data_IF_185669874904
#
_entry.id   IF_185669874904
#
_cell.length_a   1.000
_cell.length_b   1.000
_cell.length_c   1.000
_cell.angle_alpha   90.00
_cell.angle_beta   90.00
_cell.angle_gamma   90.00
#
_symmetry.space_group_name_H-M   'P 1'
#
loop_
_entity.id
_entity.type
_entity.pdbx_description
1 polymer ?
#
# COMPACT_ATOMS: atom_id res chain seq x y z
N UNK A 1 -5.86 -23.48 -25.83
CA UNK A 1 -6.57 -22.33 -24.66
C UNK A 1 -5.16 -21.84 -23.96
N UNK A 2 -4.86 -20.38 -24.42
CA UNK A 2 -3.25 -19.99 -23.73
C UNK A 2 -4.22 -19.61 -22.31
N UNK A 3 -3.99 -20.62 -21.01
CA UNK A 3 -3.48 -19.99 -19.85
C UNK A 3 -3.40 -18.71 -19.83
N UNK A 4 -4.32 -17.82 -19.50
CA UNK A 4 -3.99 -16.34 -19.28
C UNK A 4 -3.25 -16.21 -17.74
N UNK A 5 -1.63 -16.60 -17.53
CA UNK A 5 -0.89 -16.68 -16.73
C UNK A 5 -1.15 -15.30 -15.75
N UNK A 6 -2.15 -15.98 -14.62
CA UNK A 6 -2.55 -14.45 -13.68
C UNK A 6 -1.41 -13.55 -13.06
N UNK A 7 -1.81 -12.47 -14.24
CA UNK A 7 -0.65 -11.17 -14.40
C UNK A 7 -1.07 -10.54 -12.61
N UNK A 8 -0.22 -11.01 -11.63
CA UNK A 8 -0.18 -10.66 -10.63
C UNK A 8 0.31 -9.20 -10.50
N UNK A 9 1.17 -8.55 -11.32
CA UNK A 9 1.84 -7.23 -11.42
C UNK A 9 0.34 -6.32 -12.18
N UNK A 10 -0.46 -6.62 -12.75
CA UNK A 10 -1.42 -6.04 -13.21
C UNK A 10 -2.73 -6.05 -12.20
N UNK A 11 -2.65 -7.12 -11.61
CA UNK A 11 -3.99 -6.90 -10.02
C UNK A 11 -3.01 -6.15 -9.37
N UNK A 12 -1.97 -6.31 -9.01
CA UNK A 12 -1.28 -5.18 -8.06
C UNK A 12 -1.75 -3.55 -8.13
N UNK A 13 -1.26 -3.62 -9.64
CA UNK A 13 -0.95 -1.69 -10.10
C UNK A 13 -2.43 -1.59 -9.81
N UNK A 14 -3.45 -2.20 -10.59
CA UNK A 14 -5.21 -1.32 -10.41
C UNK A 14 -5.48 -1.37 -9.15
N UNK A 15 -5.32 -2.15 -7.87
CA UNK A 15 -5.22 -2.23 -6.96
C UNK A 15 -4.65 -1.31 -6.37
N UNK A 16 -3.54 -0.77 -6.47
CA UNK A 16 -2.10 -0.37 -5.57
C UNK A 16 -3.03 1.03 -4.90
N UNK A 17 -3.53 2.42 -5.73
CA UNK A 17 -4.03 3.20 -4.97
C UNK A 17 -4.87 3.06 -3.59
N UNK A 18 -6.13 1.69 -3.56
CA UNK A 18 -6.44 1.10 -2.59
C UNK A 18 -6.24 0.91 -1.53
N UNK A 19 -5.26 0.14 -2.27
CA UNK A 19 -3.69 -0.67 -0.76
C UNK A 19 -3.45 0.68 0.33
N UNK A 20 -3.20 1.30 -1.09
CA UNK A 20 -2.10 2.64 -0.07
C UNK A 20 -3.36 3.37 0.89
N UNK A 21 -4.31 3.68 0.14
CA UNK A 21 -5.42 4.31 1.07
C UNK A 21 -5.39 3.38 2.53
N UNK A 22 -6.24 2.34 2.49
CA UNK A 22 -5.98 1.25 3.14
C UNK A 22 -5.13 1.49 4.26
N UNK A 23 -4.12 1.23 3.81
CA UNK A 23 -2.75 1.23 4.75
C UNK A 23 -2.54 2.67 5.37
N UNK A 24 -2.58 3.30 4.74
CA UNK A 24 -2.80 5.57 5.16
C UNK A 24 -3.55 5.13 6.71
N UNK A 25 -4.99 4.93 6.16
CA UNK A 25 -6.18 5.30 7.29
C UNK A 25 -5.71 4.46 7.85
N UNK A 26 -5.61 3.26 8.28
CA UNK A 26 -5.42 2.38 9.18
C UNK A 26 -4.28 2.92 10.43
N UNK A 27 -3.17 3.42 9.46
CA UNK A 27 -1.68 4.13 10.11
C UNK A 27 -2.35 5.33 10.90
N UNK A 28 -2.93 5.71 10.11
CA UNK A 28 -3.81 7.19 11.03
C UNK A 28 -4.71 7.05 11.96
N UNK A 29 -5.46 6.18 12.22
CA UNK A 29 -6.52 5.76 12.45
C UNK A 29 -5.34 5.71 14.48
N UNK A 30 -4.85 4.07 14.23
CA UNK A 30 -3.27 4.08 14.95
C UNK A 30 -2.69 5.03 15.57
N UNK A 31 -2.46 6.12 15.07
CA UNK A 31 -1.25 7.27 15.44
C UNK A 31 -2.80 7.95 16.50
N UNK A 32 -3.96 7.91 16.22
CA UNK A 32 -4.70 9.21 16.56
C UNK A 32 -5.06 8.57 18.24
N UNK A 33 -4.71 6.74 18.24
CA UNK A 33 -5.79 5.97 19.68
C UNK A 33 -4.64 6.50 20.71
N UNK A 34 -3.99 7.19 20.73
CA UNK A 34 -2.51 6.85 22.16
C UNK A 34 -2.49 5.79 23.02
N UNK A 35 -2.39 4.59 22.37
CA UNK A 35 -2.24 3.20 22.97
C UNK A 35 -0.45 2.98 22.39
N UNK A 36 0.45 3.70 23.23
CA UNK A 36 1.44 3.03 22.19
C UNK A 36 1.48 1.58 22.61
N UNK A 37 1.26 0.92 23.60
CA UNK A 37 1.85 -0.43 23.94
C UNK A 37 0.56 -1.47 23.96
N UNK A 38 -0.57 -1.42 24.10
CA UNK A 38 -1.58 -1.90 24.40
C UNK A 38 -2.65 -2.59 23.44
N UNK A 39 -2.39 -2.85 22.16
CA UNK A 39 -2.38 -3.61 21.25
C UNK A 39 -2.61 -4.77 21.13
N UNK A 40 -4.29 -5.52 21.05
CA UNK A 40 -4.99 -6.59 21.07
C UNK A 40 -4.15 -7.29 19.19
N UNK A 41 -4.82 -8.36 19.91
CA UNK A 41 -3.90 -9.62 18.88
C UNK A 41 -4.81 -9.26 17.04
N UNK A 42 -6.04 -8.48 17.16
CA UNK A 42 -6.93 -7.69 16.05
C UNK A 42 -6.18 -6.69 15.58
N UNK A 43 -6.03 -6.13 16.73
CA UNK A 43 -5.09 -4.22 16.26
C UNK A 43 -3.67 -5.10 15.66
N UNK A 44 -3.24 -5.82 16.31
CA UNK A 44 -1.58 -6.60 15.55
C UNK A 44 -1.77 -6.57 14.04
N UNK A 45 -2.68 -7.47 13.65
CA UNK A 45 -2.93 -7.86 12.57
C UNK A 45 -3.48 -6.81 11.54
N UNK A 46 -3.74 -6.10 11.87
CA UNK A 46 -4.36 -4.81 11.05
C UNK A 46 -2.86 -3.99 10.91
N UNK A 47 -2.17 -3.78 12.29
CA UNK A 47 -0.77 -2.85 11.61
C UNK A 47 0.49 -3.87 11.04
N UNK A 48 0.01 -5.23 10.75
CA UNK A 48 0.55 -6.33 9.99
C UNK A 48 0.32 -6.22 8.32
N UNK A 49 -0.82 -6.35 8.39
CA UNK A 49 -1.15 -5.85 6.97
C UNK A 49 -0.93 -4.50 6.55
N UNK A 50 -1.27 -3.72 7.05
CA UNK A 50 -0.40 -2.20 6.75
C UNK A 50 1.18 -2.47 6.26
N UNK A 51 1.97 -3.48 6.86
CA UNK A 51 3.48 -3.37 6.67
C UNK A 51 3.59 -4.17 5.20
N UNK A 52 2.91 -5.30 5.65
CA UNK A 52 2.71 -6.26 4.36
C UNK A 52 2.09 -5.44 2.98
N UNK A 53 1.62 -4.53 2.89
CA UNK A 53 1.05 -3.66 1.74
C UNK A 53 2.12 -2.10 1.16
N UNK A 54 2.79 -1.86 2.32
CA UNK A 54 3.43 -0.68 2.05
C UNK A 54 4.56 -1.44 1.53
N UNK A 55 5.39 -2.72 2.03
CA UNK A 55 6.23 -3.51 1.38
C UNK A 55 6.02 -3.80 0.00
N UNK A 56 4.88 -4.46 -0.82
CA UNK A 56 4.82 -4.55 -1.80
C UNK A 56 4.08 -3.50 -2.67
N UNK A 57 4.10 -2.04 -2.03
CA UNK A 57 3.82 -0.54 -2.64
C UNK A 57 5.30 -0.68 -2.75
N UNK A 58 6.73 -0.70 -1.73
CA UNK A 58 7.93 -0.73 -2.00
C UNK A 58 8.66 -1.72 -3.53
N UNK A 59 8.20 -2.89 -2.85
CA UNK A 59 9.22 -3.38 -4.42
C UNK A 59 8.05 -3.42 -5.44
N UNK A 60 7.00 -2.28 -5.63
CA UNK A 60 6.82 -2.46 -6.95
C UNK A 60 7.22 -0.89 -7.35
N UNK A 61 7.61 -0.73 -6.84
CA UNK A 61 8.28 0.93 -7.20
C UNK A 61 9.90 0.76 -7.76
N UNK A 62 10.38 -0.27 -6.92
CA UNK A 62 12.02 -0.36 -6.62
C UNK A 62 12.12 -1.20 -8.64
N UNK A 63 11.14 -2.08 -8.71
CA UNK A 63 10.63 -2.91 -10.29
C UNK A 63 10.33 -1.80 -11.24
N UNK A 64 10.47 -0.46 -10.74
CA UNK A 64 9.80 0.81 -11.93
C UNK A 64 8.39 -0.14 -12.75
N UNK A 65 7.47 -0.74 -11.42
CA UNK A 65 6.31 -0.94 -11.92
C UNK A 65 5.57 0.03 -11.41
N UNK A 66 5.41 0.79 -10.71
CA UNK A 66 4.74 2.15 -10.77
C UNK A 66 5.78 3.42 -10.52
N UNK A 67 5.41 4.64 -11.20
CA UNK A 67 5.83 6.01 -11.00
C UNK A 67 5.62 6.69 -10.55
N UNK A 68 5.80 7.04 -9.08
CA UNK A 68 5.06 8.32 -8.50
C UNK A 68 5.42 9.81 -9.00
N UNK A 69 4.74 10.18 -9.39
CA UNK A 69 4.22 11.49 -10.32
C UNK A 69 3.85 12.29 -9.45
N UNK A 70 5.13 14.05 -8.66
CA UNK A 70 3.98 14.72 -7.81
C UNK A 70 3.59 15.72 -8.81
N UNK A 71 2.25 16.48 -8.40
CA UNK A 71 1.87 17.62 -9.45
C UNK A 71 2.28 18.50 -9.24
N UNK A 72 3.99 18.83 -8.68
CA UNK A 72 4.44 20.08 -8.74
C UNK A 72 5.27 19.55 -9.60
N UNK A 73 5.46 18.49 -10.24
CA UNK A 73 5.99 18.49 -11.81
C UNK A 73 5.23 18.48 -13.05
N UNK A 74 3.90 18.59 -13.04
CA UNK A 74 3.37 19.00 -13.99
C UNK A 74 3.29 20.36 -14.74
N UNK A 75 3.11 21.38 -13.35
CA UNK A 75 3.43 22.79 -13.48
C UNK A 75 4.37 23.50 -14.37
N UNK A 76 5.75 22.37 -14.74
CA UNK A 76 6.98 22.60 -14.72
C UNK A 76 6.99 22.81 -16.91
N UNK A 77 6.07 22.05 -17.28
CA UNK A 77 5.51 21.85 -18.71
C UNK A 77 5.57 22.48 -19.95
#
# INVERSE_FOLDING_TARGET
MSDKKFNRENVRAKNFGVWLEEAFQTMLDFSLENKFDCYSIEEQNQLERVLEILTDCFDMWDKGQIILVSKESEDKR
#
